data_IF_596275638062
#
_entry.id   IF_596275638062
#
_cell.length_a   1.000
_cell.length_b   1.000
_cell.length_c   1.000
_cell.angle_alpha   90.00
_cell.angle_beta   90.00
_cell.angle_gamma   90.00
#
_symmetry.space_group_name_H-M   'P 1'
#
loop_
_entity.id
_entity.type
_entity.pdbx_description
1 polymer ?
#
# COMPACT_ATOMS: atom_id res chain seq x y z
N UNK A 1 -0.99 -14.54 23.25
CA UNK A 1 -0.08 -13.12 23.41
C UNK A 1 -0.13 -12.65 22.36
N UNK A 2 -0.81 -11.49 22.57
CA UNK A 2 -0.44 -10.33 21.18
C UNK A 2 0.74 -10.11 20.57
N UNK A 3 0.44 -10.41 19.29
CA UNK A 3 2.43 -9.72 18.89
C UNK A 3 2.80 -8.48 19.18
N UNK A 4 3.32 -7.76 19.71
CA UNK A 4 3.82 -6.42 19.50
C UNK A 4 3.95 -6.08 18.76
N UNK A 5 3.59 -5.48 17.22
CA UNK A 5 3.95 -4.96 16.01
C UNK A 5 4.65 -3.64 16.59
N UNK A 6 6.34 -3.79 15.52
CA UNK A 6 6.88 -2.04 15.60
C UNK A 6 6.29 -1.29 15.02
N UNK A 7 6.45 -0.03 15.41
CA UNK A 7 5.62 0.97 14.60
C UNK A 7 5.96 1.35 13.12
N UNK A 8 6.89 0.47 12.77
CA UNK A 8 6.88 0.51 11.33
C UNK A 8 6.10 -0.37 11.13
N UNK A 9 5.95 -1.61 11.43
CA UNK A 9 5.27 -2.31 10.96
C UNK A 9 3.13 -2.23 10.89
N UNK A 10 3.17 -1.33 12.24
CA UNK A 10 2.49 -0.44 12.22
C UNK A 10 1.59 0.26 11.43
N UNK A 11 2.33 0.83 10.61
CA UNK A 11 2.55 2.48 9.29
C UNK A 11 2.29 1.05 8.22
N UNK A 12 2.87 0.41 8.41
CA UNK A 12 2.57 -0.40 6.81
C UNK A 12 1.67 -1.09 6.95
N UNK A 13 0.83 -1.34 8.33
CA UNK A 13 -1.04 -2.11 8.21
C UNK A 13 -1.47 -1.04 7.99
N UNK A 14 -1.33 0.39 8.54
CA UNK A 14 -2.04 1.80 8.48
C UNK A 14 -2.15 1.97 7.01
N UNK A 15 -1.07 2.08 5.98
CA UNK A 15 -0.74 2.26 4.83
C UNK A 15 -1.55 1.54 4.15
N UNK A 16 -2.01 -0.22 3.95
CA UNK A 16 -2.53 -1.37 3.22
C UNK A 16 -3.91 -0.74 3.55
N UNK A 17 -4.44 -0.36 4.58
CA UNK A 17 -5.90 -0.60 5.27
C UNK A 17 -6.42 0.89 4.07
N UNK A 18 -5.80 1.90 4.42
CA UNK A 18 -5.90 3.26 3.95
C UNK A 18 -6.09 3.29 1.94
N UNK A 19 -5.36 2.84 1.33
CA UNK A 19 -5.51 1.81 0.43
C UNK A 19 -6.66 1.59 -0.10
N UNK A 20 -7.19 0.39 0.78
CA UNK A 20 -8.18 -0.45 0.80
C UNK A 20 -9.27 0.41 0.63
N UNK A 21 -9.48 1.38 2.11
CA UNK A 21 -10.33 2.41 2.22
C UNK A 21 -10.40 3.09 1.04
N UNK A 22 -9.60 3.57 0.09
CA UNK A 22 -9.90 4.61 -0.84
C UNK A 22 -10.03 3.68 -2.03
N UNK A 23 -9.97 2.54 -2.14
CA UNK A 23 -10.53 1.50 -2.73
C UNK A 23 -11.68 1.53 -3.21
N UNK A 24 -12.66 1.34 -2.16
CA UNK A 24 -14.01 1.18 -1.51
C UNK A 24 -14.71 2.33 -2.11
N UNK A 25 -14.17 3.25 -2.23
CA UNK A 25 -14.58 4.85 -2.58
C UNK A 25 -14.79 4.19 -4.18
N UNK A 26 -14.18 3.96 -4.68
CA UNK A 26 -13.96 3.98 -6.55
C UNK A 26 -15.54 2.78 -6.34
N UNK A 27 -15.88 3.02 -7.97
CA UNK A 27 -16.66 1.80 -8.41
C UNK A 27 -15.76 0.53 -9.30
N UNK A 28 -16.44 -0.22 -9.68
CA UNK A 28 -15.38 -1.56 -10.82
C UNK A 28 -15.40 -0.63 -11.98
N UNK A 29 -14.54 -1.21 -12.61
CA UNK A 29 -13.20 -2.56 -12.18
C UNK A 29 -11.97 -1.79 -11.28
N UNK A 30 -12.03 -0.07 -11.21
CA UNK A 30 -11.33 0.42 -10.34
C UNK A 30 -10.74 0.07 -9.03
N UNK A 31 -11.98 -0.13 -8.38
CA UNK A 31 -11.89 -0.60 -6.88
C UNK A 31 -10.88 -2.12 -6.92
N UNK A 32 -10.94 -3.25 -7.94
CA UNK A 32 -10.53 -4.41 -7.97
C UNK A 32 -9.15 -4.10 -8.05
N UNK A 33 -8.88 -3.51 -9.26
CA UNK A 33 -7.56 -3.06 -9.63
C UNK A 33 -6.94 -2.52 -8.14
N UNK A 34 -6.88 -1.46 -7.80
CA UNK A 34 -6.76 -0.85 -6.39
C UNK A 34 -5.96 -1.72 -5.91
N UNK A 35 -7.29 -2.33 -4.96
CA UNK A 35 -6.83 -3.86 -4.04
C UNK A 35 -6.22 -4.82 -4.70
N UNK A 36 -5.45 -5.11 -6.01
CA UNK A 36 -4.88 -5.97 -6.54
C UNK A 36 -3.31 -5.89 -6.44
N UNK A 37 -3.32 -4.22 -6.61
CA UNK A 37 -2.38 -3.27 -6.46
C UNK A 37 -1.96 -2.90 -5.09
N UNK A 38 -2.55 -2.83 -4.47
CA UNK A 38 -1.89 -2.97 -2.66
C UNK A 38 -1.66 -4.08 -2.45
N UNK A 39 -2.23 -5.36 -2.53
CA UNK A 39 -1.90 -6.26 -2.38
C UNK A 39 -0.13 -6.56 -2.91
N UNK A 40 0.10 -6.59 -4.04
CA UNK A 40 0.85 -6.89 -4.75
C UNK A 40 2.21 -6.51 -4.39
N UNK A 41 2.26 -4.88 -4.06
CA UNK A 41 3.12 -4.33 -3.67
C UNK A 41 3.65 -4.94 -2.16
N UNK A 42 2.62 -5.16 -1.21
CA UNK A 42 2.79 -5.96 0.02
C UNK A 42 3.56 -7.06 0.20
N UNK A 43 2.76 -8.11 -1.19
CA UNK A 43 3.56 -9.34 -1.26
C UNK A 43 5.13 -9.30 -2.27
N UNK A 44 5.36 -8.63 -3.06
CA UNK A 44 6.49 -8.40 -3.61
C UNK A 44 7.56 -8.24 -2.94
N UNK A 45 6.92 -7.15 -1.85
CA UNK A 45 7.95 -6.88 -0.42
C UNK A 45 7.77 -8.02 0.57
N UNK A 46 7.80 -8.93 0.92
CA UNK A 46 6.95 -9.70 1.91
C UNK A 46 8.45 -10.39 2.43
N UNK A 47 9.03 -10.82 1.54
CA UNK A 47 10.18 -11.82 1.83
C UNK A 47 11.93 -10.55 2.45
N UNK A 48 11.48 -9.17 2.31
CA UNK A 48 12.71 -8.14 2.96
C UNK A 48 12.68 -8.38 3.92
N UNK A 49 14.46 -8.72 5.21
CA UNK A 49 14.87 -8.78 6.16
C UNK A 49 14.30 -8.09 7.05
N UNK A 50 13.51 -7.95 7.69
CA UNK A 50 12.94 -7.02 8.90
C UNK A 50 14.32 -5.80 9.46
N UNK A 51 15.31 -6.39 9.16
CA UNK A 51 16.24 -5.41 9.66
C UNK A 51 16.94 -4.41 8.88
N UNK A 52 16.53 -4.77 7.85
CA UNK A 52 16.67 -3.20 6.91
C UNK A 52 15.59 -1.95 6.86
N UNK A 53 15.45 -1.64 8.02
CA UNK A 53 14.31 -0.50 8.05
C UNK A 53 13.92 0.53 7.51
N UNK A 54 15.75 1.48 7.55
CA UNK A 54 15.61 2.39 5.95
C UNK A 54 15.36 1.79 4.78
N UNK A 55 15.65 0.77 4.48
CA UNK A 55 14.63 0.65 3.04
C UNK A 55 13.42 0.37 3.13
N UNK A 56 12.72 -0.70 4.21
CA UNK A 56 11.25 -0.53 4.16
C UNK A 56 10.87 0.66 4.33
N UNK A 57 11.56 1.80 5.03
CA UNK A 57 10.77 2.80 5.03
C UNK A 57 10.90 3.96 3.85
N UNK A 58 12.20 3.68 3.48
CA UNK A 58 12.10 4.43 1.99
C UNK A 58 10.78 3.69 0.77
N UNK A 59 10.54 2.75 1.51
CA UNK A 59 9.86 1.63 0.00
C UNK A 59 8.71 2.60 0.38
N UNK A 60 8.09 2.12 1.88
CA UNK A 60 6.65 3.18 2.38
C UNK A 60 6.26 4.78 1.52
N UNK A 61 7.78 5.49 1.91
CA UNK A 61 7.76 6.49 1.39
C UNK A 61 7.10 6.76 0.13
N UNK A 62 8.00 6.07 -0.86
CA UNK A 62 7.62 6.23 -2.07
C UNK A 62 6.46 5.44 -2.23
N UNK A 63 5.74 4.30 -1.78
CA UNK A 63 4.36 4.07 -2.27
C UNK A 63 2.86 5.18 -1.44
N UNK A 64 3.24 5.77 -0.59
CA UNK A 64 2.82 7.01 -0.11
C UNK A 64 2.32 8.10 -0.82
N UNK A 65 3.36 8.19 -1.41
CA UNK A 65 3.68 9.28 -2.87
C UNK A 65 2.96 9.25 -3.84
N UNK A 66 3.20 7.84 -4.27
CA UNK A 66 2.22 7.12 -5.28
C UNK A 66 0.90 7.28 -5.05
N UNK A 67 0.24 6.87 -4.30
CA UNK A 67 -0.97 6.98 -3.56
C UNK A 67 -1.31 8.10 -3.32
N UNK A 68 -0.75 9.36 -3.11
CA UNK A 68 -1.15 10.29 -3.00
C UNK A 68 -1.41 11.07 -4.32
N UNK A 69 -0.66 10.70 -5.11
CA UNK A 69 -0.92 10.99 -6.10
C UNK A 69 -2.08 10.58 -7.31
N UNK A 70 -1.86 9.18 -6.63
CA UNK A 70 -3.42 8.56 -7.65
C UNK A 70 -4.82 9.21 -6.67
N UNK A 71 -4.56 9.43 -5.56
CA UNK A 71 -5.79 10.16 -4.79
C UNK A 71 -5.86 11.45 -5.26
N UNK A 72 -4.91 12.15 -5.71
CA UNK A 72 -4.90 13.43 -6.10
C UNK A 72 -5.42 13.90 -7.60
N UNK A 73 -4.90 12.97 -8.66
CA UNK A 73 -5.32 12.65 -9.94
C UNK A 73 -6.79 11.80 -9.67
N UNK A 74 -7.69 12.48 -10.36
CA UNK A 74 -9.20 11.89 -10.37
C UNK A 74 -8.95 10.73 -11.21
N UNK A 75 -8.28 9.64 -10.74
CA UNK A 75 -8.00 8.70 -11.86
C UNK A 75 -8.98 7.11 -12.15
N UNK A 76 -9.23 7.71 -13.69
CA UNK A 76 -10.30 6.47 -13.76
C UNK A 76 -10.14 4.93 -14.32
N UNK A 77 -8.74 5.03 -14.38
CA UNK A 77 -7.87 3.43 -14.54
C UNK A 77 -6.79 3.40 -13.99
N UNK A 78 -6.26 2.06 -13.29
CA UNK A 78 -5.20 2.50 -13.11
C UNK A 78 -4.45 0.98 -13.66
N UNK A 79 -3.66 1.32 -14.99
CA UNK A 79 -3.23 -0.20 -15.93
C UNK A 79 -1.66 -0.90 -15.15
N UNK A 80 -1.56 -1.57 -14.34
CA UNK A 80 -0.29 -2.03 -13.74
C UNK A 80 -0.06 -3.27 -14.71
N UNK A 81 1.41 -2.65 -15.34
CA UNK A 81 1.88 -3.80 -16.30
C UNK A 81 3.30 -4.64 -15.61
#
# INVERSE_FOLDING_TARGET
MAKKYSQLQIKILMFYRDYLKYAHTKPEPLRSQLQTYARGVIEKNRDLPKRNFMYIELLLRMEQNKFNMIKQSNVDSINFK
#
